data_IF_765130481152
#
_entry.id   IF_765130481152
#
_cell.length_a   1.000
_cell.length_b   1.000
_cell.length_c   1.000
_cell.angle_alpha   90.00
_cell.angle_beta   90.00
_cell.angle_gamma   90.00
#
_symmetry.space_group_name_H-M   'P 1'
#
loop_
_entity.id
_entity.type
_entity.pdbx_description
1 polymer ?
#
# COMPACT_ATOMS: atom_id res chain seq x y z
N UNK A 1 -7.27 5.46 -29.17
CA UNK A 1 -7.73 5.39 -28.18
C UNK A 1 -6.49 4.08 -27.28
N UNK A 2 -5.64 4.25 -26.73
CA UNK A 2 -5.00 3.22 -26.06
C UNK A 2 -5.39 2.62 -24.82
N UNK A 3 -5.04 1.02 -25.71
CA UNK A 3 -5.57 -0.12 -24.33
C UNK A 3 -4.95 -0.08 -23.11
N UNK A 4 -6.12 -0.46 -22.64
CA UNK A 4 -5.91 -0.35 -20.60
C UNK A 4 -5.85 -2.17 -20.42
N UNK A 5 -4.79 -2.39 -20.01
CA UNK A 5 -5.03 -3.88 -18.93
C UNK A 5 -5.79 -3.60 -17.72
N UNK A 6 -6.73 -4.52 -17.39
CA UNK A 6 -7.56 -4.57 -16.17
C UNK A 6 -7.12 -5.68 -15.46
N UNK A 7 -6.01 -6.18 -14.21
CA UNK A 7 -5.75 -7.04 -13.75
C UNK A 7 -6.75 -7.13 -12.26
N UNK A 8 -7.62 -8.48 -12.41
CA UNK A 8 -8.25 -8.60 -11.32
C UNK A 8 -8.22 -10.06 -11.01
N UNK A 9 -6.79 -10.59 -9.62
CA UNK A 9 -7.27 -11.95 -9.19
C UNK A 9 -8.52 -11.61 -8.51
N UNK A 10 -9.15 -12.95 -8.45
CA UNK A 10 -9.94 -13.32 -7.46
C UNK A 10 -10.20 -15.12 -7.02
N UNK A 11 -11.04 -14.80 -5.83
CA UNK A 11 -11.15 -16.27 -4.84
C UNK A 11 -12.36 -16.10 -4.62
N UNK A 12 -14.01 -16.94 -4.51
CA UNK A 12 -14.58 -16.85 -3.84
C UNK A 12 -15.49 -15.54 -3.93
N UNK A 13 -15.65 -14.90 -4.90
CA UNK A 13 -16.07 -13.33 -5.12
C UNK A 13 -17.66 -14.13 -5.73
N UNK A 14 -18.49 -14.88 -6.32
CA UNK A 14 -19.45 -14.54 -6.69
C UNK A 14 -20.45 -13.44 -6.14
N UNK A 15 -20.59 -13.06 -5.05
CA UNK A 15 -21.35 -12.30 -4.48
C UNK A 15 -21.08 -10.69 -4.97
N UNK A 16 -20.05 -10.44 -5.70
CA UNK A 16 -19.63 -9.75 -5.69
C UNK A 16 -19.45 -9.07 -7.32
N UNK A 17 -19.04 -9.94 -8.22
CA UNK A 17 -18.07 -10.38 -9.43
C UNK A 17 -18.82 -9.32 -10.47
N UNK A 18 -20.52 -9.93 -9.95
CA UNK A 18 -21.10 -8.67 -11.16
C UNK A 18 -21.32 -7.49 -11.32
N UNK A 19 -21.14 -6.67 -10.25
CA UNK A 19 -21.13 -5.49 -9.60
C UNK A 19 -20.19 -4.79 -9.95
N UNK A 20 -18.82 -5.69 -9.89
CA UNK A 20 -17.02 -5.09 -10.32
C UNK A 20 -17.66 -5.57 -11.79
N UNK A 21 -18.06 -6.02 -12.46
CA UNK A 21 -18.15 -6.20 -14.15
C UNK A 21 -18.86 -5.03 -14.77
N UNK A 22 -19.87 -5.13 -14.37
CA UNK A 22 -20.96 -3.76 -14.65
C UNK A 22 -20.15 -2.63 -14.33
N UNK A 23 -19.34 -2.30 -13.53
CA UNK A 23 -18.34 -0.79 -13.59
C UNK A 23 -17.54 -1.16 -14.30
N UNK A 24 -16.66 -1.76 -14.63
CA UNK A 24 -15.90 -2.08 -15.68
C UNK A 24 -16.94 -2.20 -17.41
N UNK A 25 -17.61 -2.71 -17.65
CA UNK A 25 -18.25 -2.20 -18.82
C UNK A 25 -19.02 -1.20 -18.99
N UNK A 26 -19.03 -0.21 -17.64
CA UNK A 26 -19.84 1.08 -17.86
C UNK A 26 -18.76 1.67 -17.87
N UNK A 27 -17.31 1.95 -18.12
CA UNK A 27 -16.01 2.59 -18.55
C UNK A 27 -16.30 3.67 -19.64
N UNK A 28 -16.15 4.82 -19.67
CA UNK A 28 -16.46 5.69 -20.79
C UNK A 28 -15.10 5.62 -21.57
N UNK A 29 -14.29 5.40 -20.75
CA UNK A 29 -12.85 4.94 -22.09
C UNK A 29 -13.41 3.42 -22.48
N UNK A 30 -13.30 2.85 -23.37
CA UNK A 30 -14.43 1.12 -23.97
C UNK A 30 -12.70 0.79 -24.97
N UNK A 31 -11.57 1.23 -24.46
CA UNK A 31 -10.74 0.55 -24.92
C UNK A 31 -10.12 -0.05 -24.12
N UNK A 32 -10.64 -1.19 -23.59
CA UNK A 32 -9.58 -1.92 -22.14
C UNK A 32 -10.19 -3.68 -22.29
N UNK A 33 -8.84 -4.32 -22.43
CA UNK A 33 -9.04 -5.31 -21.69
C UNK A 33 -9.34 -5.54 -20.13
N UNK A 34 -9.68 -7.12 -19.52
CA UNK A 34 -10.09 -7.27 -18.20
C UNK A 34 -9.34 -9.07 -18.38
N UNK A 35 -8.34 -9.06 -17.48
CA UNK A 35 -8.03 -10.66 -17.23
C UNK A 35 -8.16 -10.64 -15.76
N UNK A 36 -8.95 -11.94 -15.95
CA UNK A 36 -9.90 -12.38 -14.63
C UNK A 36 -9.18 -13.74 -14.53
N UNK A 37 -8.41 -13.66 -13.14
CA UNK A 37 -7.27 -14.98 -12.51
C UNK A 37 -7.77 -15.55 -11.60
N UNK A 38 -8.52 -16.87 -11.93
CA UNK A 38 -9.19 -17.82 -10.62
C UNK A 38 -8.00 -18.35 -9.38
N UNK A 39 -8.18 -17.77 -8.45
CA UNK A 39 -7.10 -18.29 -7.35
C UNK A 39 -8.04 -19.31 -6.43
N UNK A 40 -7.96 -20.86 -7.51
CA UNK A 40 -8.67 -22.18 -6.84
C UNK A 40 -10.05 -21.65 -6.16
N UNK A 41 -11.03 -20.94 -6.91
CA UNK A 41 -12.12 -20.59 -6.17
C UNK A 41 -13.15 -22.28 -5.69
N UNK A 42 -13.95 -21.87 -4.84
CA UNK A 42 -14.02 -23.60 -4.59
C UNK A 42 -15.42 -23.45 -5.36
N UNK A 43 -15.92 -22.88 -6.04
CA UNK A 43 -17.34 -23.00 -6.88
C UNK A 43 -17.22 -22.33 -8.49
N UNK A 44 -18.36 -22.59 -8.72
CA UNK A 44 -18.08 -21.78 -10.20
C UNK A 44 -19.22 -20.39 -10.19
N UNK A 45 -17.78 -19.70 -9.48
CA UNK A 45 -17.87 -18.35 -9.45
C UNK A 45 -18.66 -16.69 -10.61
N UNK A 46 -18.11 -17.76 -11.62
CA UNK A 46 -18.29 -16.78 -12.92
C UNK A 46 -19.72 -16.88 -13.73
N UNK A 47 -20.42 -17.95 -13.06
CA UNK A 47 -21.85 -18.00 -12.93
C UNK A 47 -22.66 -16.55 -13.05
N UNK A 48 -22.42 -15.84 -12.09
CA UNK A 48 -22.82 -14.98 -11.93
C UNK A 48 -22.35 -13.53 -13.65
N UNK A 49 -21.36 -13.95 -14.07
CA UNK A 49 -21.07 -13.32 -14.98
C UNK A 49 -21.12 -14.01 -16.32
N UNK A 50 -21.65 -15.01 -16.52
CA UNK A 50 -21.87 -16.19 -17.48
C UNK A 50 -22.04 -15.19 -18.79
N UNK A 51 -23.06 -14.37 -18.92
CA UNK A 51 -23.65 -13.46 -20.20
C UNK A 51 -22.66 -12.73 -20.66
N UNK A 52 -21.33 -12.15 -19.90
CA UNK A 52 -20.38 -11.46 -20.85
C UNK A 52 -19.23 -12.01 -21.08
N UNK A 53 -19.06 -13.30 -20.47
CA UNK A 53 -17.86 -14.33 -20.32
C UNK A 53 -17.42 -14.20 -22.31
N UNK A 54 -18.50 -13.99 -23.21
CA UNK A 54 -18.10 -14.13 -24.37
C UNK A 54 -17.83 -12.97 -24.94
N UNK A 55 -17.58 -11.63 -24.24
CA UNK A 55 -17.27 -10.34 -24.90
C UNK A 55 -15.50 -10.57 -24.65
N UNK A 56 -14.94 -10.38 -25.89
CA UNK A 56 -13.86 -10.63 -26.85
C UNK A 56 -12.51 -9.79 -26.01
N UNK A 57 -13.28 -9.36 -24.81
CA UNK A 57 -11.58 -8.08 -24.41
C UNK A 57 -11.94 -8.76 -22.94
N UNK A 58 -12.64 -9.91 -22.85
CA UNK A 58 -12.49 -10.47 -21.21
C UNK A 58 -11.40 -12.03 -21.68
N UNK A 59 -10.32 -12.19 -20.74
CA UNK A 59 -9.94 -12.95 -20.77
C UNK A 59 -9.62 -13.73 -19.30
N UNK A 60 -10.27 -15.27 -19.48
CA UNK A 60 -10.51 -15.86 -18.26
C UNK A 60 -9.33 -17.00 -17.68
N UNK A 61 -8.59 -16.98 -16.95
CA UNK A 61 -7.45 -17.95 -16.36
C UNK A 61 -7.25 -18.60 -15.12
N UNK A 62 -7.03 -20.11 -15.06
CA UNK A 62 -6.89 -20.09 -14.20
C UNK A 62 -5.27 -19.83 -13.65
N UNK A 63 -5.24 -19.39 -12.08
CA UNK A 63 -3.97 -19.69 -11.39
C UNK A 63 -3.28 -20.64 -11.82
N UNK A 64 -1.94 -20.99 -11.72
CA UNK A 64 -1.09 -22.31 -11.55
C UNK A 64 -0.36 -21.88 -10.61
N UNK A 65 0.06 -21.38 -9.83
CA UNK A 65 0.61 -20.78 -8.61
C UNK A 65 -0.48 -20.84 -7.35
N UNK A 66 -0.58 -19.80 -6.36
CA UNK A 66 -1.61 -20.02 -5.58
C UNK A 66 -1.19 -18.64 -4.58
N UNK A 67 -2.55 -18.01 -4.60
CA UNK A 67 -2.14 -16.79 -4.07
C UNK A 67 -2.89 -15.28 -4.90
N UNK A 68 -2.88 -14.19 -3.93
CA UNK A 68 -3.42 -12.87 -5.08
C UNK A 68 -1.45 -12.76 -5.68
N UNK A 69 -0.30 -12.69 -5.37
CA UNK A 69 0.70 -12.30 -6.48
C UNK A 69 0.71 -13.27 -7.32
N UNK A 70 0.68 -14.81 -6.86
CA UNK A 70 0.69 -15.41 -8.39
C UNK A 70 -0.45 -14.88 -9.44
N UNK A 71 -1.42 -14.76 -8.91
CA UNK A 71 -2.73 -14.79 -9.89
C UNK A 71 -2.29 -13.19 -10.35
N UNK A 72 -1.54 -12.30 -9.65
CA UNK A 72 -1.35 -10.59 -10.64
C UNK A 72 0.03 -10.81 -11.40
N UNK A 73 0.99 -11.51 -11.12
CA UNK A 73 1.84 -12.21 -12.04
C UNK A 73 0.87 -12.92 -13.42
N UNK A 74 0.59 -13.69 -12.95
CA UNK A 74 -0.37 -14.36 -14.24
C UNK A 74 -0.91 -13.26 -15.29
N UNK A 75 -1.74 -12.74 -14.44
CA UNK A 75 -2.71 -11.80 -15.13
C UNK A 75 -2.00 -10.44 -15.79
N UNK A 76 -0.74 -10.21 -15.64
CA UNK A 76 0.03 -9.16 -16.18
C UNK A 76 1.33 -9.86 -17.34
N UNK A 77 1.02 -10.99 -17.22
CA UNK A 77 2.19 -11.77 -18.34
C UNK A 77 1.18 -12.38 -19.29
N UNK A 78 -0.52 -11.88 -19.20
CA UNK A 78 -1.27 -12.45 -20.48
C UNK A 78 -1.98 -10.86 -20.90
N UNK A 79 -1.54 -9.93 -20.14
CA UNK A 79 -1.88 -8.61 -20.08
C UNK A 79 -1.01 -7.92 -21.80
N UNK A 80 -2.22 -6.87 -22.63
CA UNK A 80 -1.50 -6.39 -23.58
C UNK A 80 -1.35 -5.06 -23.52
N UNK A 81 -2.23 -4.48 -23.17
CA UNK A 81 -2.02 -2.95 -22.89
C UNK A 81 -1.29 -2.38 -22.40
N UNK A 82 -1.09 -0.60 -23.29
CA UNK A 82 -0.18 0.15 -22.49
C UNK A 82 -0.19 0.60 -21.42
N UNK A 83 -1.29 0.73 -20.81
CA UNK A 83 -1.28 1.03 -19.61
C UNK A 83 -2.03 -0.27 -18.94
N UNK A 84 -1.63 0.10 -17.58
CA UNK A 84 -2.35 -1.46 -16.69
C UNK A 84 -2.73 -0.65 -15.26
N UNK A 85 -3.68 -1.47 -15.15
CA UNK A 85 -4.63 -0.85 -13.81
C UNK A 85 -5.10 -2.23 -12.99
N UNK A 86 -5.15 -2.43 -11.83
CA UNK A 86 -5.61 -3.43 -11.05
C UNK A 86 -6.85 -3.19 -10.74
N UNK A 87 -8.19 -4.13 -10.42
CA UNK A 87 -9.34 -4.25 -9.35
C UNK A 87 -9.73 -5.53 -8.90
N UNK A 88 -9.58 -5.18 -8.21
CA UNK A 88 -10.34 -6.55 -7.01
C UNK A 88 -11.38 -6.66 -7.37
N UNK A 89 -12.20 -8.17 -6.80
CA UNK A 89 -13.50 -8.49 -7.78
C UNK A 89 -14.78 -7.97 -6.87
N UNK A 90 -14.78 -7.73 -5.59
CA UNK A 90 -15.19 -7.42 -4.58
C UNK A 90 -15.97 -5.32 -4.66
N UNK A 91 -15.35 -5.04 -5.24
CA UNK A 91 -15.00 -3.53 -5.55
C UNK A 91 -15.57 -2.99 -6.73
N UNK A 92 -15.61 -1.67 -6.52
CA UNK A 92 -16.71 -0.87 -7.77
C UNK A 92 -15.57 0.56 -8.09
N UNK A 93 -15.78 1.01 -9.34
CA UNK A 93 -15.04 1.44 -10.18
C UNK A 93 -15.94 3.00 -10.75
N UNK A 94 -15.92 4.43 -10.65
CA UNK A 94 -16.70 5.15 -11.31
C UNK A 94 -16.82 4.74 -12.71
N UNK A 95 -17.60 4.82 -13.52
CA UNK A 95 -17.71 5.45 -14.84
C UNK A 95 -16.55 5.79 -16.00
N UNK A 96 -16.11 7.23 -15.06
CA UNK A 96 -14.74 7.84 -15.63
C UNK A 96 -13.56 7.89 -15.38
N UNK A 97 -13.12 6.68 -14.76
CA UNK A 97 -11.95 6.76 -14.16
C UNK A 97 -10.91 6.23 -15.00
N UNK A 98 -11.25 5.42 -15.77
CA UNK A 98 -10.33 5.08 -16.64
C UNK A 98 -9.69 6.03 -18.06
N UNK A 99 -11.16 7.17 -18.09
CA UNK A 99 -11.27 7.84 -19.05
C UNK A 99 -9.91 8.85 -18.77
N UNK A 100 -10.21 9.51 -17.28
CA UNK A 100 -9.34 10.35 -16.57
C UNK A 100 -8.02 10.28 -16.18
N UNK A 101 -8.35 9.08 -15.64
CA UNK A 101 -6.65 8.55 -15.27
C UNK A 101 -5.81 8.68 -16.79
N UNK A 102 -6.20 8.35 -17.71
CA UNK A 102 -5.61 8.30 -19.06
C UNK A 102 -5.40 9.57 -19.40
N UNK A 103 -6.30 10.64 -19.21
CA UNK A 103 -6.12 11.65 -19.68
C UNK A 103 -4.96 12.15 -18.91
N UNK A 104 -4.95 12.60 -17.65
CA UNK A 104 -3.50 12.33 -16.88
C UNK A 104 -2.38 11.78 -17.40
N UNK A 105 -2.15 10.81 -17.30
CA UNK A 105 -0.70 10.14 -17.92
C UNK A 105 -0.38 10.66 -19.17
N UNK A 106 -1.27 10.90 -19.98
CA UNK A 106 -1.02 11.27 -21.13
C UNK A 106 -0.35 12.72 -21.31
N UNK A 107 -1.04 13.72 -20.34
CA UNK A 107 -0.60 15.36 -20.27
C UNK A 107 0.34 15.47 -19.37
N UNK A 108 0.25 15.44 -18.35
CA UNK A 108 1.27 15.58 -17.33
C UNK A 108 2.58 14.60 -17.04
N UNK A 109 3.52 14.44 -16.47
CA UNK A 109 4.92 13.98 -16.05
C UNK A 109 4.14 13.34 -15.00
N UNK A 110 3.51 12.31 -14.70
CA UNK A 110 2.68 11.24 -13.75
C UNK A 110 3.47 10.22 -14.19
N UNK A 111 4.06 9.35 -13.66
CA UNK A 111 4.19 7.72 -14.03
C UNK A 111 3.24 6.87 -13.70
N UNK A 112 2.17 7.06 -12.33
CA UNK A 112 0.73 6.30 -11.90
C UNK A 112 0.09 7.26 -11.48
N UNK A 113 -0.98 7.76 -11.92
CA UNK A 113 -2.00 8.63 -11.49
C UNK A 113 -3.06 7.52 -10.62
N UNK A 114 -3.35 8.21 -9.42
CA UNK A 114 -4.26 7.89 -7.86
C UNK A 114 -5.93 8.55 -8.26
N UNK A 115 -6.43 8.14 -6.93
CA UNK A 115 -7.29 9.39 -6.67
C UNK A 115 -8.29 9.13 -5.53
N UNK A 116 -9.28 9.66 -5.02
CA UNK A 116 -9.97 9.80 -3.48
C UNK A 116 -10.42 8.04 -3.78
N UNK A 117 -10.91 7.52 -2.63
CA UNK A 117 -11.53 6.19 -2.34
C UNK A 117 -12.68 6.88 -1.41
N UNK A 118 -13.85 5.64 -1.34
CA UNK A 118 -14.95 5.62 -0.79
C UNK A 118 -15.47 4.20 -0.22
N UNK A 119 -15.50 3.70 0.95
CA UNK A 119 -15.83 2.88 1.68
C UNK A 119 -17.34 2.82 1.52
N UNK A 120 -17.75 1.76 1.18
CA UNK A 120 -19.26 1.04 1.48
C UNK A 120 -19.47 -0.56 1.67
N UNK A 121 -20.72 -0.64 1.89
CA UNK A 121 -20.96 -1.73 2.87
C UNK A 121 -22.41 -2.50 2.06
N UNK A 122 -22.56 -3.49 2.00
CA UNK A 122 -24.57 -3.73 1.94
C UNK A 122 -24.81 -3.70 2.89
N UNK A 123 -25.12 -3.21 4.08
CA UNK A 123 -25.41 -2.70 5.93
C UNK A 123 -25.41 -1.31 5.61
N UNK A 124 -24.55 -0.98 4.76
CA UNK A 124 -24.91 0.36 5.13
C UNK A 124 -23.48 0.99 6.73
N UNK A 125 -23.14 0.19 7.21
CA UNK A 125 -22.24 -0.09 8.14
C UNK A 125 -20.92 0.16 7.92
N UNK A 126 -19.78 1.09 8.21
CA UNK A 126 -18.59 0.86 7.93
C UNK A 126 -17.65 1.03 9.88
N UNK A 127 -17.00 0.34 9.52
CA UNK A 127 -16.27 0.63 11.05
C UNK A 127 -15.50 2.06 11.17
N UNK A 128 -15.05 2.21 12.69
CA UNK A 128 -14.21 3.87 12.81
C UNK A 128 -12.98 4.33 11.93
N UNK A 129 -12.68 2.85 11.86
CA UNK A 129 -10.85 2.07 11.57
C UNK A 129 -10.91 2.80 9.87
N UNK A 130 -11.85 2.17 9.05
CA UNK A 130 -11.98 2.51 8.01
C UNK A 130 -12.06 3.67 7.36
N UNK A 131 -13.12 4.37 7.94
CA UNK A 131 -13.57 5.69 7.81
C UNK A 131 -12.13 6.70 8.07
N UNK A 132 -11.64 6.57 9.21
CA UNK A 132 -10.45 7.38 9.72
C UNK A 132 -9.14 6.83 7.99
N UNK A 133 -9.08 5.72 7.83
CA UNK A 133 -8.28 5.38 7.10
C UNK A 133 -8.48 5.46 5.66
N UNK A 134 -10.33 5.61 4.95
CA UNK A 134 -10.38 6.53 4.16
C UNK A 134 -9.98 7.88 3.90
N UNK A 135 -10.15 8.64 5.29
CA UNK A 135 -10.07 9.96 5.50
C UNK A 135 -8.87 10.47 5.25
N UNK A 136 -7.88 9.54 6.18
CA UNK A 136 -6.18 9.31 5.84
C UNK A 136 -5.53 9.30 4.17
N UNK A 137 -6.22 8.88 3.20
CA UNK A 137 -5.43 8.26 1.67
C UNK A 137 -6.34 9.63 1.26
N UNK A 138 -7.41 9.73 1.24
CA UNK A 138 -8.13 11.10 1.07
C UNK A 138 -7.25 12.73 0.96
N UNK A 139 -6.89 12.76 2.25
CA UNK A 139 -5.86 13.69 2.67
C UNK A 139 -4.44 13.79 1.95
N UNK A 140 -3.70 12.07 1.54
CA UNK A 140 -3.09 12.15 0.90
C UNK A 140 -2.96 12.79 -0.40
N UNK A 141 -4.54 12.25 -1.34
CA UNK A 141 -4.66 12.44 -2.63
C UNK A 141 -4.47 13.96 -2.53
N UNK A 142 -5.46 15.00 -2.05
CA UNK A 142 -5.08 16.45 -1.54
C UNK A 142 -4.01 17.51 -1.11
N UNK A 143 -3.04 16.55 -0.48
CA UNK A 143 -1.92 17.26 -0.37
C UNK A 143 -0.87 16.69 -1.32
N UNK A 144 -0.80 15.35 -2.26
CA UNK A 144 -0.34 14.82 -3.12
C UNK A 144 1.25 14.72 -2.96
N UNK A 145 0.98 14.11 -1.40
CA UNK A 145 1.97 13.41 -0.51
C UNK A 145 1.42 12.21 -0.52
N UNK A 146 2.41 11.07 -1.21
CA UNK A 146 2.52 9.68 -1.10
C UNK A 146 3.68 9.26 -0.91
N UNK A 147 4.44 9.64 -0.38
CA UNK A 147 5.71 9.28 0.07
C UNK A 147 6.36 10.02 0.91
N UNK A 148 5.75 11.23 2.21
CA UNK A 148 6.13 11.37 2.97
C UNK A 148 5.29 10.64 4.24
N UNK A 149 4.69 9.80 3.97
CA UNK A 149 3.71 8.76 4.86
C UNK A 149 4.08 7.42 4.70
N UNK A 150 4.85 6.82 3.74
CA UNK A 150 5.21 5.79 3.24
C UNK A 150 5.41 4.63 4.26
N UNK A 151 6.16 5.10 5.59
CA UNK A 151 6.37 4.02 6.61
C UNK A 151 5.46 4.02 7.27
N UNK A 152 4.39 5.21 7.36
CA UNK A 152 3.44 4.73 8.09
C UNK A 152 2.09 3.69 7.79
N UNK A 153 2.18 3.95 6.61
CA UNK A 153 0.86 2.71 6.09
C UNK A 153 1.04 2.91 4.77
N UNK A 154 0.45 2.18 4.06
CA UNK A 154 0.14 2.10 2.68
C UNK A 154 -0.11 3.66 1.92
N UNK A 155 -0.33 4.56 1.15
CA UNK A 155 -0.63 5.36 0.89
C UNK A 155 -1.41 5.13 -0.31
N UNK A 156 -1.52 4.03 -1.21
CA UNK A 156 -2.83 3.85 -2.64
C UNK A 156 -3.12 2.66 -1.78
N UNK A 157 -4.86 2.63 -2.14
CA UNK A 157 -5.71 2.01 -2.61
C UNK A 157 -5.14 0.49 -3.61
N UNK A 158 -4.74 -0.54 -3.46
CA UNK A 158 -4.62 -1.92 -4.56
C UNK A 158 -5.10 -1.58 -5.65
N UNK A 159 -6.25 -1.46 -5.51
CA UNK A 159 -7.07 -1.39 -6.66
C UNK A 159 -7.01 -0.10 -7.13
N UNK A 160 -6.66 1.31 -6.85
CA UNK A 160 -7.11 2.46 -7.69
C UNK A 160 -6.12 3.32 -8.21
N UNK A 161 -5.13 2.73 -8.87
CA UNK A 161 -4.29 3.14 -9.95
C UNK A 161 -3.95 2.92 -11.34
N UNK A 162 -3.32 3.60 -12.37
CA UNK A 162 -3.36 3.86 -13.59
C UNK A 162 -1.86 3.79 -13.95
N UNK A 163 -0.75 2.93 -14.45
CA UNK A 163 0.36 3.39 -14.81
C UNK A 163 0.66 3.08 -15.84
N UNK A 164 1.74 3.26 -16.80
CA UNK A 164 2.56 2.77 -18.34
C UNK A 164 2.57 1.84 -18.14
N UNK A 165 2.52 0.00 -18.99
CA UNK A 165 3.20 -0.85 -18.69
C UNK A 165 4.56 -1.14 -18.62
N UNK A 166 5.36 -0.16 -19.31
CA UNK A 166 6.90 0.16 -19.45
C UNK A 166 7.63 0.70 -18.28
N UNK A 167 7.07 1.50 -17.65
CA UNK A 167 7.16 1.58 -15.82
C UNK A 167 7.03 0.37 -15.04
N UNK A 168 5.76 -0.56 -15.06
CA UNK A 168 5.02 -1.17 -14.35
C UNK A 168 6.54 -2.21 -14.43
N UNK A 169 7.00 -2.52 -15.78
CA UNK A 169 8.32 -3.47 -16.00
C UNK A 169 8.89 -3.09 -15.74
N UNK A 170 9.70 -1.68 -15.36
CA UNK A 170 10.81 -0.99 -15.32
C UNK A 170 11.07 -1.22 -13.91
N UNK A 171 10.30 -0.70 -12.81
CA UNK A 171 10.07 -1.41 -11.37
C UNK A 171 9.60 -2.94 -11.05
N UNK A 172 10.25 -3.80 -11.95
CA UNK A 172 10.16 -4.97 -11.47
C UNK A 172 8.80 -6.05 -11.56
N UNK A 173 7.68 -5.37 -11.94
CA UNK A 173 6.37 -5.88 -12.31
C UNK A 173 5.90 -6.27 -10.69
N UNK A 174 4.78 -7.48 -11.14
CA UNK A 174 4.59 -7.81 -9.52
C UNK A 174 5.39 -8.70 -8.92
N UNK A 175 5.83 -9.09 -8.11
CA UNK A 175 7.01 -10.05 -7.26
C UNK A 175 6.21 -11.27 -6.46
N UNK A 176 6.84 -11.87 -6.79
CA UNK A 176 6.59 -12.97 -5.56
C UNK A 176 7.24 -13.56 -4.33
N UNK A 177 8.25 -11.91 -3.82
CA UNK A 177 9.35 -12.27 -2.73
C UNK A 177 8.58 -11.77 -1.66
N UNK A 178 8.07 -10.65 -2.05
CA UNK A 178 7.22 -9.55 -0.66
C UNK A 178 5.95 -9.59 -0.61
N UNK A 179 5.37 -9.40 0.49
CA UNK A 179 3.82 -9.31 0.97
C UNK A 179 3.75 -8.42 1.89
N UNK A 180 2.98 -7.37 2.34
CA UNK A 180 1.99 -7.43 1.44
C UNK A 180 2.21 -6.69 0.02
N UNK A 181 1.95 -7.68 -1.45
CA UNK A 181 2.11 -7.01 -2.60
C UNK A 181 1.87 -5.26 -2.99
N UNK A 182 0.96 -4.91 -2.31
CA UNK A 182 0.77 -3.59 -2.99
C UNK A 182 1.69 -2.73 -2.50
N UNK A 183 1.84 -2.51 -1.22
CA UNK A 183 2.67 -1.95 -0.17
C UNK A 183 3.94 -1.96 -1.03
N UNK A 184 4.40 -3.13 -1.05
CA UNK A 184 5.77 -3.35 -1.61
C UNK A 184 5.81 -2.85 -3.07
N UNK A 185 5.07 -2.92 -4.07
CA UNK A 185 4.81 -1.86 -5.16
C UNK A 185 4.86 -1.03 -4.65
N UNK A 186 4.31 -0.21 -3.92
CA UNK A 186 4.89 0.94 -3.98
C UNK A 186 6.02 1.51 -3.21
N UNK A 187 6.68 0.97 -2.66
CA UNK A 187 8.03 1.17 -2.14
C UNK A 187 9.41 1.22 -3.12
N UNK A 188 8.85 0.39 -4.09
CA UNK A 188 9.00 0.06 -5.85
C UNK A 188 8.93 1.32 -6.55
N UNK A 189 8.00 1.94 -6.84
CA UNK A 189 7.77 3.25 -7.10
C UNK A 189 8.50 4.08 -6.10
N UNK A 190 8.49 4.09 -5.08
CA UNK A 190 9.00 5.14 -4.11
C UNK A 190 10.51 5.34 -4.87
N UNK A 191 11.55 3.57 -4.42
CA UNK A 191 12.68 3.58 -5.02
C UNK A 191 13.25 3.98 -6.47
N UNK A 192 11.86 3.92 -7.34
CA UNK A 192 12.46 4.21 -8.80
C UNK A 192 12.14 5.94 -8.95
N UNK A 193 11.82 6.74 -7.74
CA UNK A 193 11.42 8.11 -7.69
C UNK A 193 10.00 8.33 -8.75
N UNK A 194 9.39 7.21 -9.20
CA UNK A 194 7.90 7.66 -9.67
C UNK A 194 7.22 8.67 -9.47
N UNK A 195 6.82 9.59 -9.87
CA UNK A 195 5.95 11.05 -9.33
C UNK A 195 4.36 10.21 -9.71
N UNK A 196 3.45 10.51 -8.39
CA UNK A 196 2.06 10.35 -8.51
C UNK A 196 1.20 11.59 -8.68
N UNK A 197 0.15 10.94 -9.03
CA UNK A 197 -0.39 12.50 -9.44
C UNK A 197 -2.21 11.96 -9.38
N UNK A 198 -2.46 12.37 -7.98
CA UNK A 198 -4.00 12.11 -7.21
C UNK A 198 -4.85 12.87 -8.30
N UNK A 199 -5.83 12.69 -8.58
CA UNK A 199 -7.23 12.91 -8.84
C UNK A 199 -8.08 13.47 -7.48
N UNK A 200 -8.52 14.71 -7.39
CA UNK A 200 -9.28 14.92 -6.09
C UNK A 200 -10.51 14.61 -6.55
N UNK A 201 -11.29 13.02 -6.96
CA UNK A 201 -12.11 12.99 -6.96
C UNK A 201 -12.39 11.13 -6.30
N UNK A 202 -13.55 10.84 -6.31
CA UNK A 202 -13.61 9.53 -5.54
C UNK A 202 -13.34 8.49 -7.06
N UNK A 203 -12.20 7.87 -7.09
CA UNK A 203 -12.10 6.76 -8.15
C UNK A 203 -12.13 5.61 -8.00
N UNK A 204 -12.82 5.53 -6.62
CA UNK A 204 -12.78 4.14 -6.23
C UNK A 204 -13.70 3.57 -5.42
N UNK A 205 -14.48 2.77 -5.16
CA UNK A 205 -15.52 2.27 -3.93
C UNK A 205 -14.78 1.14 -3.80
N UNK A 206 -14.89 1.07 -2.50
CA UNK A 206 -14.13 0.27 -1.59
C UNK A 206 -15.11 -0.49 -0.68
N UNK A 207 -15.37 -1.88 -1.21
CA UNK A 207 -16.47 -2.46 -0.65
C UNK A 207 -15.62 -3.42 0.81
N UNK A 208 -16.68 -2.86 2.01
CA UNK A 208 -16.15 -3.33 3.33
C UNK A 208 -17.29 -4.82 3.41
N UNK A 209 -16.75 -6.20 4.15
CA UNK A 209 -17.34 -6.85 4.09
C UNK A 209 -16.56 -8.21 5.14
N UNK A 210 -17.16 -9.11 5.88
CA UNK A 210 -16.50 -9.87 6.96
C UNK A 210 -15.36 -11.10 6.13
N UNK A 211 -15.59 -11.07 4.72
CA UNK A 211 -14.46 -12.15 3.73
C UNK A 211 -13.32 -11.39 3.33
N UNK A 212 -13.23 -10.06 3.43
CA UNK A 212 -12.12 -9.58 3.11
C UNK A 212 -10.98 -10.33 3.37
N UNK A 213 -10.29 -9.96 2.33
CA UNK A 213 -8.75 -11.40 2.74
C UNK A 213 -8.01 -10.52 3.07
N UNK A 214 -8.07 -9.22 3.62
CA UNK A 214 -7.21 -8.32 4.57
C UNK A 214 -7.52 -8.65 6.25
N UNK A 215 -9.01 -9.08 6.37
CA UNK A 215 -9.30 -9.54 7.02
C UNK A 215 -8.87 -10.78 8.19
N UNK A 216 -9.13 -11.86 6.51
CA UNK A 216 -8.85 -13.56 7.16
C UNK A 216 -7.29 -13.72 6.85
N UNK A 217 -6.88 -13.26 5.78
CA UNK A 217 -5.30 -14.10 6.09
C UNK A 217 -4.34 -13.65 7.31
N UNK A 218 -3.44 -14.39 7.32
CA UNK A 218 -2.31 -14.23 8.10
C UNK A 218 -1.43 -13.40 7.34
N UNK A 219 -1.04 -13.55 6.32
CA UNK A 219 -0.41 -12.78 5.42
C UNK A 219 -0.38 -10.73 5.86
N UNK A 220 -1.76 -10.76 6.27
CA UNK A 220 -1.71 -9.19 6.18
C UNK A 220 -1.91 -9.00 7.82
N UNK A 221 -1.17 -9.80 8.56
CA UNK A 221 -1.17 -9.80 9.98
C UNK A 221 0.32 -8.41 10.21
N UNK A 222 0.19 -7.62 11.16
CA UNK A 222 0.89 -6.38 11.58
C UNK A 222 2.49 -7.16 11.27
N UNK A 223 2.82 -8.02 12.01
CA UNK A 223 3.94 -8.38 11.99
C UNK A 223 4.88 -8.54 10.29
N UNK A 224 4.10 -8.87 9.47
CA UNK A 224 4.36 -8.86 8.16
C UNK A 224 4.39 -7.36 7.20
N UNK A 225 3.81 -6.32 7.60
CA UNK A 225 3.96 -5.03 7.28
C UNK A 225 5.05 -4.55 8.06
N UNK A 226 4.93 -4.64 9.36
CA UNK A 226 6.67 -4.23 9.45
C UNK A 226 7.71 -4.56 9.45
N UNK A 227 7.73 -5.92 8.99
CA UNK A 227 8.80 -6.97 8.21
C UNK A 227 9.21 -5.68 7.06
N UNK A 228 8.14 -5.81 5.90
CA UNK A 228 8.55 -5.05 5.15
C UNK A 228 8.78 -3.19 5.11
N UNK A 229 8.49 -3.02 6.47
CA UNK A 229 8.44 -1.42 6.67
C UNK A 229 9.86 -1.14 6.64
N UNK A 230 10.61 -2.20 7.63
CA UNK A 230 12.15 -2.26 8.07
C UNK A 230 13.20 -2.45 7.27
N UNK A 231 12.56 -3.63 6.81
CA UNK A 231 13.71 -4.15 5.14
C UNK A 231 13.98 -3.08 4.14
N UNK A 232 12.48 -2.41 4.05
CA UNK A 232 12.35 -0.97 2.88
C UNK A 232 13.44 0.36 3.54
N UNK A 233 13.22 0.74 4.90
CA UNK A 233 13.83 1.99 5.60
C UNK A 233 15.60 1.68 5.43
N UNK A 234 15.89 0.27 5.86
CA UNK A 234 17.11 -0.05 6.06
C UNK A 234 17.93 0.02 4.58
N UNK A 235 17.06 -0.27 3.40
CA UNK A 235 17.71 -0.51 2.50
C UNK A 235 17.68 0.98 1.73
N UNK A 236 16.69 1.80 1.95
CA UNK A 236 16.36 3.16 0.66
C UNK A 236 16.89 4.07 1.74
N UNK A 237 16.30 4.29 2.74
CA UNK A 237 16.21 5.57 3.83
C UNK A 237 17.72 5.76 5.20
N UNK A 238 17.66 4.36 5.32
CA UNK A 238 19.10 4.42 6.54
C UNK A 238 19.98 4.88 5.87
N UNK A 239 21.07 5.88 6.41
CA UNK A 239 22.09 6.25 6.75
C UNK A 239 23.26 6.16 7.50
N UNK A 240 24.06 5.16 7.47
CA UNK A 240 24.81 4.35 8.74
C UNK A 240 25.52 5.97 9.32
N UNK A 241 26.09 6.80 8.60
CA UNK A 241 26.46 8.13 9.01
C UNK A 241 25.59 8.21 10.11
N UNK A 242 24.25 8.39 10.26
CA UNK A 242 23.90 9.41 11.20
C UNK A 242 23.41 8.60 12.63
N UNK A 243 23.06 9.16 13.84
CA UNK A 243 22.11 8.23 14.88
C UNK A 243 20.71 7.73 14.45
N UNK A 244 21.07 6.65 14.29
CA UNK A 244 19.31 5.96 14.67
C UNK A 244 18.78 5.51 15.79
N UNK A 245 17.66 6.73 15.93
CA UNK A 245 17.00 6.66 16.78
C UNK A 245 15.39 5.66 16.86
N UNK A 246 15.17 4.48 17.66
CA UNK A 246 13.55 4.28 18.25
C UNK A 246 13.29 4.89 19.07
N UNK A 247 12.24 5.83 18.69
CA UNK A 247 11.12 6.30 19.48
C UNK A 247 10.08 5.70 19.91
N UNK A 248 10.16 5.39 21.02
CA UNK A 248 8.98 4.24 21.74
C UNK A 248 9.25 3.04 21.89
N UNK A 249 8.47 2.40 23.26
CA UNK A 249 8.69 1.01 23.65
C UNK A 249 7.76 0.26 23.91
N UNK A 250 6.35 0.98 23.07
CA UNK A 250 5.35 0.03 23.40
C UNK A 250 5.74 -1.13 22.17
N UNK A 251 4.16 -1.76 22.08
CA UNK A 251 4.48 -3.14 20.72
C UNK A 251 4.76 -2.64 19.69
N UNK A 252 4.80 -1.83 18.94
CA UNK A 252 5.33 -1.31 17.45
C UNK A 252 7.22 -0.99 17.99
N UNK A 253 7.11 -0.33 18.98
CA UNK A 253 8.69 -0.29 19.33
C UNK A 253 9.37 -1.16 19.40
N UNK A 254 9.05 -2.39 19.89
CA UNK A 254 9.49 -3.66 20.32
C UNK A 254 9.75 -4.21 18.79
N UNK A 255 8.37 -4.50 17.91
CA UNK A 255 8.52 -4.87 16.62
C UNK A 255 9.76 -4.19 15.93
N UNK A 256 9.76 -3.02 15.38
CA UNK A 256 11.10 -1.97 15.18
C UNK A 256 12.36 -2.76 15.63
N UNK A 257 12.46 -2.31 16.99
CA UNK A 257 14.01 -2.68 17.76
C UNK A 257 14.25 -4.14 17.43
N UNK A 258 13.27 -5.28 17.52
CA UNK A 258 13.29 -7.00 16.85
C UNK A 258 13.89 -6.87 15.24
N UNK A 259 13.74 -6.54 14.94
CA UNK A 259 14.07 -6.28 13.33
C UNK A 259 15.46 -5.31 13.00
N UNK A 260 15.30 -4.85 13.40
CA UNK A 260 17.04 -3.71 13.39
C UNK A 260 17.85 -4.69 14.23
N UNK A 261 17.23 -5.42 15.38
CA UNK A 261 18.42 -6.23 15.86
C UNK A 261 18.81 -7.25 15.40
N UNK A 262 17.96 -7.86 14.79
CA UNK A 262 17.83 -9.35 13.67
C UNK A 262 18.81 -8.89 12.79
N UNK A 263 19.07 -7.22 11.98
CA UNK A 263 19.97 -6.48 10.69
C UNK A 263 20.68 -6.04 11.49
N UNK A 264 21.44 -6.31 12.47
CA UNK A 264 22.59 -6.03 13.03
C UNK A 264 22.51 -4.71 12.93
N UNK A 265 21.49 -3.51 12.91
CA UNK A 265 21.67 -2.12 12.87
C UNK A 265 21.73 -1.91 14.11
N UNK A 266 22.66 -0.86 14.14
CA UNK A 266 22.89 -0.29 15.99
C UNK A 266 21.48 0.83 16.10
N UNK A 267 21.09 1.49 17.17
CA UNK A 267 20.07 2.05 17.52
C UNK A 267 20.28 2.39 18.89
N UNK A 268 19.72 4.17 18.66
CA UNK A 268 19.43 4.55 20.02
C UNK A 268 18.10 4.04 20.54
N UNK A 269 17.49 3.24 21.95
CA UNK A 269 16.11 3.13 22.44
C UNK A 269 15.70 4.42 23.32
N UNK A 270 14.73 5.09 22.82
CA UNK A 270 13.92 5.94 23.73
C UNK A 270 12.37 5.63 23.90
N UNK A 271 12.51 5.76 25.40
CA UNK A 271 10.93 6.32 25.61
C UNK A 271 11.11 7.76 27.18
N UNK A 272 9.65 7.56 26.71
CA UNK A 272 9.05 8.61 27.66
C UNK A 272 9.02 8.58 29.30
N UNK A 273 9.13 7.06 29.44
CA UNK A 273 9.44 6.73 30.50
C UNK A 273 10.32 5.72 31.01
N UNK A 274 11.43 5.94 31.08
CA UNK A 274 12.61 4.73 30.64
C UNK A 274 12.71 4.13 32.46
N UNK A 275 12.96 4.91 33.40
CA UNK A 275 12.48 4.09 34.58
C UNK A 275 11.84 3.04 34.58
N UNK A 276 10.82 2.64 33.75
CA UNK A 276 9.98 1.31 34.18
C UNK A 276 11.03 0.25 33.02
N UNK A 277 12.17 0.73 32.82
CA UNK A 277 13.26 -0.18 31.94
C UNK A 277 14.35 -0.57 32.68
N UNK A 278 14.76 -0.63 33.85
CA UNK A 278 16.11 -0.28 34.43
C UNK A 278 17.55 -1.14 33.48
N UNK A 279 16.55 -2.18 33.68
CA UNK A 279 17.55 -3.63 32.88
C UNK A 279 17.35 -3.35 31.44
N UNK A 280 16.71 -2.52 30.73
CA UNK A 280 16.73 -2.61 29.32
C UNK A 280 15.80 -3.27 28.45
N UNK A 281 15.55 -3.63 27.45
CA UNK A 281 15.17 -4.70 26.84
C UNK A 281 15.33 -5.46 25.67
N UNK A 282 15.76 -6.60 25.45
CA UNK A 282 15.86 -7.52 24.56
C UNK A 282 17.37 -7.12 24.57
N UNK A 283 18.20 -6.87 25.87
CA UNK A 283 19.44 -6.86 25.73
C UNK A 283 20.10 -4.95 25.73
N UNK A 284 19.02 -4.39 25.21
CA UNK A 284 19.28 -2.72 24.81
C UNK A 284 18.94 -1.97 25.72
N UNK A 285 19.76 -0.98 26.36
CA UNK A 285 19.32 0.31 27.22
C UNK A 285 18.54 0.86 26.60
N UNK A 286 17.29 1.28 27.47
CA UNK A 286 16.56 2.41 27.09
C UNK A 286 16.73 3.83 28.22
N UNK A 287 16.78 4.78 27.23
CA UNK A 287 17.20 5.78 27.77
C UNK A 287 16.05 6.90 27.54
N UNK A 288 16.09 8.20 28.82
CA UNK A 288 15.37 8.99 28.26
C UNK A 288 16.09 10.00 27.56
N UNK A 289 15.01 11.06 26.66
CA UNK A 289 14.81 12.08 25.41
C UNK A 289 16.18 12.82 26.28
N UNK A 290 16.27 12.95 27.57
CA UNK A 290 17.08 13.99 27.80
C UNK A 290 18.49 13.47 28.06
N UNK A 291 18.50 11.91 28.14
CA UNK A 291 20.06 11.31 27.65
C UNK A 291 20.75 11.04 26.54
N UNK A 292 20.18 11.98 25.60
CA UNK A 292 20.51 11.09 24.01
C UNK A 292 21.70 12.15 24.12
N UNK A 293 23.37 11.42 23.22
CA UNK A 293 23.95 11.77 23.22
C UNK A 293 23.97 13.11 22.11
N UNK A 294 23.96 14.46 22.43
CA UNK A 294 24.13 15.31 21.23
C UNK A 294 24.84 15.20 19.71
N UNK A 295 23.82 14.85 19.03
CA UNK A 295 24.72 14.86 17.33
C UNK A 295 24.49 15.87 16.49
N UNK A 296 24.72 15.89 15.38
CA UNK A 296 24.48 17.19 14.52
C UNK A 296 23.16 16.36 13.95
N UNK A 297 22.85 15.28 13.41
CA UNK A 297 22.28 14.42 12.32
C UNK A 297 21.68 13.73 13.09
N UNK A 298 20.08 12.96 13.26
CA UNK A 298 19.94 11.95 13.52
C UNK A 298 18.69 11.81 12.45
N UNK A 299 18.57 9.85 12.09
CA UNK A 299 16.83 9.37 11.97
C UNK A 299 16.56 8.89 13.22
N UNK A 300 15.01 9.46 13.18
CA UNK A 300 13.84 8.94 13.86
C UNK A 300 12.78 7.63 13.70
N UNK A 301 13.14 7.11 14.08
CA UNK A 301 11.81 5.94 13.35
C UNK A 301 10.75 6.37 14.92
N UNK A 302 9.94 6.90 14.22
CA UNK A 302 8.48 7.30 15.78
C UNK A 302 7.85 6.03 15.32
N UNK A 303 7.70 5.38 16.68
CA UNK A 303 6.67 4.25 17.16
C UNK A 303 5.00 4.34 17.76
N UNK A 304 5.31 5.96 18.06
CA UNK A 304 4.77 6.50 19.31
C UNK A 304 3.16 7.20 18.39
N UNK A 305 1.80 7.70 18.95
CA UNK A 305 0.74 8.60 18.57
C UNK A 305 1.53 10.02 18.68
N UNK A 306 2.27 10.62 19.29
CA UNK A 306 2.50 11.59 19.62
C UNK A 306 3.10 11.87 17.97
N UNK A 307 2.41 13.44 17.80
CA UNK A 307 2.55 13.91 16.29
C UNK A 307 4.17 14.51 16.18
N UNK A 308 4.79 14.58 14.86
CA UNK A 308 5.83 14.80 14.47
C UNK A 308 6.17 15.98 14.59
N UNK A 309 5.12 17.18 14.65
CA UNK A 309 6.03 18.72 15.31
C UNK A 309 6.27 18.65 16.91
N UNK A 310 5.40 18.16 17.78
CA UNK A 310 5.48 18.18 18.85
C UNK A 310 6.81 17.18 19.20
N UNK A 311 7.01 16.27 18.34
CA UNK A 311 8.35 15.21 18.88
C UNK A 311 9.94 16.52 17.98
N UNK A 312 9.53 17.17 16.73
CA UNK A 312 10.26 17.94 16.23
C UNK A 312 10.87 18.77 17.33
N UNK A 313 9.82 19.48 18.34
CA UNK A 313 10.14 20.72 19.00
C UNK A 313 11.61 20.01 20.42
N UNK A 314 11.16 18.46 20.74
CA UNK A 314 11.59 17.67 22.03
C UNK A 314 13.00 17.48 21.17
N UNK A 315 13.04 16.71 19.97
CA UNK A 315 14.56 16.54 19.35
C UNK A 315 15.40 17.73 19.10
N UNK A 316 15.25 18.91 18.22
CA UNK A 316 15.49 19.58 17.97
C UNK A 316 16.56 20.52 19.02
N UNK A 317 16.20 20.42 20.57
CA UNK A 317 16.86 20.93 21.40
C UNK A 317 18.44 20.38 21.82
N UNK A 318 18.98 19.19 20.47
CA UNK A 318 19.50 18.06 21.28
C UNK A 318 20.57 17.70 20.15
N UNK A 319 19.66 17.60 19.02
CA UNK A 319 19.79 17.49 17.66
C UNK A 319 19.39 18.19 16.82
N UNK A 320 20.77 19.07 15.93
CA UNK A 320 20.36 20.44 15.09
C UNK A 320 19.98 19.95 13.65
N UNK A 321 19.64 18.62 13.22
CA UNK A 321 18.93 18.11 11.85
C UNK A 321 18.17 16.92 12.09
N UNK A 322 17.06 16.69 11.79
CA UNK A 322 16.64 15.75 12.28
C UNK A 322 15.58 14.72 11.19
N UNK A 323 15.35 13.77 10.76
CA UNK A 323 14.44 13.30 9.90
C UNK A 323 13.40 12.23 10.91
N UNK A 324 12.15 12.42 10.36
CA UNK A 324 11.18 11.57 11.05
C UNK A 324 11.27 10.19 10.00
N UNK A 325 10.55 9.11 10.52
CA UNK A 325 9.85 8.29 9.65
C UNK A 325 9.02 7.60 10.91
N UNK A 326 7.68 8.19 10.36
CA UNK A 326 6.68 7.81 11.18
C UNK A 326 5.96 6.37 11.30
N UNK A 327 5.86 5.11 12.16
CA UNK A 327 5.75 3.92 11.86
C UNK A 327 4.42 3.08 12.35
#
# INVERSE_FOLDING_TARGET
MALISILTPYRNAEKYIRETALSIFGQTHTNWEWILVNDHSEENELAEIADLLNDPRIKWLENKGRGIVDALCMAFEHASGEYITRMDADDVMPAFKLMEFLRVLENEKAQIVTGKVKYFSQTGLISSGYLAYENWLNERVEQQDFYGQIYRECTLASGNWLMRRSDLETCGGFTRLNYPEDYDLLFRWYQSGYVITGLDRVTHWWRDHDTRTSKTSADYAQKAFFSLKIDRFVSLDWDEKQQLIVNGTGQKGRLVAKQLIQKHVSFTWISHEPEKFPKGIYGHAVLGIDTIPVCECAQILNTTLIDECELKEYYQSVISEVRFFNL
#
